data_IF_626902710518
#
_entry.id   IF_626902710518
#
_cell.length_a   1.000
_cell.length_b   1.000
_cell.length_c   1.000
_cell.angle_alpha   90.00
_cell.angle_beta   90.00
_cell.angle_gamma   90.00
#
_symmetry.space_group_name_H-M   'P 1'
#
loop_
_entity.id
_entity.type
_entity.pdbx_description
1 polymer ?
#
# COMPACT_ATOMS: atom_id res chain seq x y z
N UNK A 1 -17.84 31.28 -17.59
CA UNK A 1 -16.94 30.44 -16.66
C UNK A 1 -17.35 29.26 -15.57
N UNK A 2 -17.70 28.53 -15.83
CA UNK A 2 -18.84 27.50 -14.91
C UNK A 2 -16.94 26.67 -13.83
N UNK A 3 -17.45 27.23 -11.93
CA UNK A 3 -16.92 26.80 -11.26
C UNK A 3 -17.41 25.64 -10.56
N UNK A 4 -16.75 24.47 -11.12
CA UNK A 4 -17.64 22.73 -11.02
C UNK A 4 -16.11 21.88 -10.69
N UNK A 5 -15.09 22.45 -10.94
CA UNK A 5 -13.69 20.95 -11.31
C UNK A 5 -13.01 20.42 -10.66
N UNK A 6 -12.94 21.15 -9.31
CA UNK A 6 -12.25 21.23 -7.99
C UNK A 6 -12.22 20.05 -7.64
N UNK A 7 -13.15 18.60 -7.04
CA UNK A 7 -13.66 17.89 -6.72
C UNK A 7 -12.99 16.44 -7.43
N UNK A 8 -13.12 16.55 -8.68
CA UNK A 8 -12.53 15.64 -9.56
C UNK A 8 -11.12 14.65 -9.48
N UNK A 9 -10.43 13.91 -9.41
CA UNK A 9 -9.61 13.40 -8.98
C UNK A 9 -9.25 13.00 -10.16
N UNK A 10 -8.23 13.01 -10.81
CA UNK A 10 -7.82 12.00 -12.04
C UNK A 10 -7.02 10.84 -11.68
N UNK A 11 -8.25 9.69 -11.92
CA UNK A 11 -8.27 8.35 -10.86
C UNK A 11 -6.93 7.48 -11.99
N UNK A 12 -6.49 7.64 -13.06
CA UNK A 12 -5.37 6.92 -13.35
C UNK A 12 -3.60 7.43 -13.12
N UNK A 13 -3.54 8.66 -13.25
CA UNK A 13 -2.31 9.59 -12.33
C UNK A 13 -2.28 9.63 -11.10
N UNK A 14 -3.10 9.63 -10.18
CA UNK A 14 -3.42 9.59 -8.86
C UNK A 14 -3.20 8.34 -8.71
N UNK A 15 -3.53 7.44 -8.98
CA UNK A 15 -3.20 5.48 -8.65
C UNK A 15 -1.97 4.95 -9.40
N UNK A 16 -1.14 5.91 -10.11
CA UNK A 16 0.07 5.33 -10.87
C UNK A 16 1.47 5.89 -9.84
N UNK A 17 0.84 7.81 -9.32
CA UNK A 17 1.79 8.23 -8.31
C UNK A 17 1.33 7.57 -7.25
N UNK A 18 0.62 6.97 -6.24
CA UNK A 18 0.85 6.54 -5.31
C UNK A 18 0.78 4.83 -5.21
N UNK A 19 1.39 4.26 -6.50
CA UNK A 19 1.37 3.42 -6.86
C UNK A 19 2.91 2.89 -6.69
N UNK A 20 3.58 4.16 -6.98
CA UNK A 20 4.96 4.61 -7.17
C UNK A 20 5.54 5.50 -5.93
N UNK A 21 5.06 5.46 -4.64
CA UNK A 21 5.12 6.24 -3.87
C UNK A 21 5.46 4.87 -3.07
N UNK A 22 4.11 4.01 -3.00
CA UNK A 22 4.13 2.86 -2.32
C UNK A 22 5.26 1.85 -2.67
N UNK A 23 5.74 1.60 -3.50
CA UNK A 23 6.98 0.92 -4.43
C UNK A 23 8.53 1.64 -3.37
N UNK A 24 8.43 3.08 -3.60
CA UNK A 24 9.61 3.24 -2.66
C UNK A 24 9.35 2.98 -0.94
N UNK A 25 7.94 3.57 -0.56
CA UNK A 25 8.24 2.40 1.16
C UNK A 25 8.40 1.25 1.14
N UNK A 26 8.32 0.65 0.48
CA UNK A 26 8.12 -0.93 0.40
C UNK A 26 9.45 -1.01 0.47
N UNK A 27 10.11 -0.55 0.10
CA UNK A 27 11.68 -0.76 -0.29
C UNK A 27 12.46 -0.47 0.88
N UNK A 28 12.13 0.65 1.28
CA UNK A 28 12.07 1.04 3.05
C UNK A 28 11.83 0.38 4.18
N UNK A 29 10.47 -0.37 4.17
CA UNK A 29 10.07 -1.25 4.87
C UNK A 29 11.03 -2.59 4.91
N UNK A 30 10.79 -3.15 3.57
CA UNK A 30 11.86 -3.99 3.95
C UNK A 30 13.68 -3.81 3.90
N UNK A 31 13.91 -2.80 3.83
CA UNK A 31 15.16 -2.85 4.86
C UNK A 31 15.17 -2.36 5.98
N UNK A 32 14.15 -2.19 6.52
CA UNK A 32 13.72 -1.89 7.80
C UNK A 32 13.33 -3.23 9.12
N UNK A 33 12.66 -4.41 8.29
CA UNK A 33 12.45 -5.58 8.73
C UNK A 33 13.79 -6.62 8.38
N UNK A 34 14.86 -6.12 7.75
CA UNK A 34 16.10 -6.61 7.70
C UNK A 34 17.18 -6.95 8.45
N UNK A 35 16.78 -5.10 9.00
CA UNK A 35 17.70 -4.62 10.33
C UNK A 35 16.93 -5.23 11.57
N UNK A 36 15.57 -4.89 11.94
CA UNK A 36 14.77 -5.31 13.39
C UNK A 36 13.67 -6.01 12.50
N UNK A 37 13.94 -7.55 12.43
CA UNK A 37 12.50 -8.03 12.32
C UNK A 37 11.40 -8.49 13.60
N UNK A 38 12.52 -8.39 14.84
CA UNK A 38 11.12 -8.56 15.79
C UNK A 38 10.76 -7.77 16.33
N UNK A 39 11.08 -6.43 16.42
CA UNK A 39 9.86 -4.91 15.98
C UNK A 39 9.09 -4.78 14.77
N UNK A 40 9.78 -5.35 13.86
CA UNK A 40 8.73 -4.77 12.53
C UNK A 40 7.43 -6.31 12.62
N UNK A 41 7.91 -7.18 13.56
CA UNK A 41 6.72 -8.03 13.65
C UNK A 41 5.58 -7.75 14.12
N UNK A 42 5.88 -7.17 15.66
CA UNK A 42 5.25 -6.29 16.50
C UNK A 42 4.20 -5.41 15.97
N UNK A 43 4.85 -4.12 15.25
CA UNK A 43 4.17 -3.34 14.69
C UNK A 43 3.37 -4.14 13.88
N UNK A 44 3.77 -4.71 12.89
CA UNK A 44 2.80 -5.66 12.32
C UNK A 44 1.63 -6.05 13.09
N UNK A 45 1.75 -6.93 13.88
CA UNK A 45 0.73 -7.25 15.08
C UNK A 45 -0.32 -6.40 15.15
N UNK A 46 0.13 -5.48 15.98
CA UNK A 46 -0.35 -3.94 15.93
C UNK A 46 -1.49 -3.43 14.44
N UNK A 47 -0.54 -3.14 13.86
CA UNK A 47 -1.28 -2.92 12.23
C UNK A 47 -2.13 -3.18 11.80
N UNK A 48 -2.18 -4.73 11.40
CA UNK A 48 -3.02 -5.42 10.57
C UNK A 48 -3.98 -6.75 11.78
N UNK A 49 -3.95 -6.07 13.60
CA UNK A 49 -4.90 -6.84 14.26
C UNK A 49 -4.42 -8.31 14.40
N UNK A 50 -3.11 -8.65 14.09
CA UNK A 50 -2.67 -9.79 14.32
C UNK A 50 -2.32 -10.67 15.51
N UNK A 51 -2.84 -11.55 16.28
CA UNK A 51 -3.16 -11.76 17.86
C UNK A 51 -2.01 -12.64 18.30
N UNK A 52 -1.56 -13.44 16.67
CA UNK A 52 -0.56 -14.37 17.05
C UNK A 52 0.48 -14.56 16.61
N UNK A 53 1.07 -13.42 16.98
CA UNK A 53 2.63 -13.05 15.43
C UNK A 53 3.95 -13.78 16.03
N UNK A 54 4.20 -15.03 17.49
CA UNK A 54 4.72 -15.64 17.42
C UNK A 54 4.62 -17.00 16.38
N UNK A 55 3.64 -17.21 15.97
CA UNK A 55 3.49 -18.61 15.01
C UNK A 55 4.21 -18.27 13.49
N UNK A 56 4.34 -16.90 13.48
CA UNK A 56 5.04 -16.32 12.19
C UNK A 56 6.33 -15.84 12.27
N UNK A 57 7.28 -15.54 13.48
CA UNK A 57 8.31 -15.50 14.19
C UNK A 57 9.30 -16.26 13.21
N UNK A 58 9.18 -17.81 13.20
CA UNK A 58 10.00 -18.77 13.46
C UNK A 58 10.62 -18.56 12.24
N UNK A 59 10.24 -18.57 11.14
CA UNK A 59 10.70 -18.98 9.69
C UNK A 59 10.30 -18.40 8.34
N UNK A 60 10.49 -16.85 8.67
CA UNK A 60 9.81 -15.71 8.19
C UNK A 60 11.17 -15.19 7.55
N UNK A 61 12.21 -15.35 6.63
CA UNK A 61 13.44 -14.98 6.21
C UNK A 61 12.77 -14.14 4.84
N UNK A 62 13.57 -12.87 4.56
CA UNK A 62 13.30 -12.14 3.41
C UNK A 62 14.02 -12.96 2.33
N UNK A 63 13.62 -13.73 1.33
CA UNK A 63 14.42 -14.01 0.37
C UNK A 63 14.29 -13.29 -1.12
N UNK A 64 14.59 -13.23 -1.87
CA UNK A 64 14.50 -12.40 -2.55
C UNK A 64 13.55 -12.33 -3.73
N UNK A 65 13.04 -13.47 -3.96
CA UNK A 65 12.03 -14.38 -4.38
C UNK A 65 10.72 -13.00 -4.02
N UNK A 66 10.69 -13.45 -2.42
CA UNK A 66 9.71 -13.44 -1.95
C UNK A 66 9.45 -11.48 -1.99
N UNK A 67 10.49 -11.23 -1.56
CA UNK A 67 10.82 -9.40 -1.63
C UNK A 67 10.21 -8.97 -3.60
N UNK A 68 10.80 -9.61 -4.65
CA UNK A 68 10.48 -9.38 -6.13
C UNK A 68 8.60 -9.32 -5.60
N UNK A 69 8.54 -10.50 -5.43
CA UNK A 69 6.37 -10.81 -6.09
C UNK A 69 5.70 -10.13 -4.71
N UNK A 70 6.40 -9.70 -3.77
CA UNK A 70 5.46 -8.74 -2.31
C UNK A 70 6.36 -7.22 -3.10
N UNK A 71 6.93 -6.59 -3.65
CA UNK A 71 7.27 -5.52 -4.04
C UNK A 71 5.83 -5.24 -5.47
N UNK A 72 6.02 -6.15 -6.15
CA UNK A 72 5.15 -6.21 -7.70
C UNK A 72 3.31 -6.36 -7.07
N UNK A 73 3.51 -7.18 -5.95
CA UNK A 73 2.05 -7.19 -5.25
C UNK A 73 1.18 -5.96 -4.62
N UNK A 74 2.81 -5.16 -4.14
CA UNK A 74 2.16 -3.59 -3.23
C UNK A 74 2.01 -2.66 -4.57
N UNK A 75 2.64 -2.48 -4.91
CA UNK A 75 2.80 -1.81 -6.20
C UNK A 75 0.95 -2.08 -6.97
N UNK A 76 0.95 -2.88 -7.19
CA UNK A 76 -0.35 -3.32 -8.33
C UNK A 76 -1.82 -3.48 -7.05
N UNK A 77 -1.29 -3.82 -5.99
CA UNK A 77 -2.62 -3.47 -5.23
C UNK A 77 -2.70 -2.43 -5.28
N UNK A 78 -1.84 -1.48 -4.47
CA UNK A 78 -1.65 -0.03 -4.25
C UNK A 78 -2.89 0.50 -5.43
N UNK A 79 -2.39 0.09 -6.66
CA UNK A 79 -2.74 0.61 -8.40
C UNK A 79 -4.35 0.97 -7.88
N UNK A 80 -4.79 -0.96 -7.66
CA UNK A 80 -5.76 -1.19 -7.91
C UNK A 80 -6.61 -0.24 -6.83
N UNK A 81 -6.39 -0.28 -5.50
CA UNK A 81 -7.38 -0.16 -4.14
C UNK A 81 -7.45 1.65 -4.20
N UNK A 82 -6.16 2.68 -4.94
CA UNK A 82 -6.31 3.79 -5.01
C UNK A 82 -7.28 4.04 -6.40
N UNK A 83 -7.17 3.67 -7.64
CA UNK A 83 -8.11 3.52 -8.98
C UNK A 83 -9.80 3.10 -8.60
N UNK A 84 -9.91 2.22 -7.42
CA UNK A 84 -11.27 1.49 -7.15
C UNK A 84 -11.79 3.17 -6.10
N UNK A 85 -11.09 3.69 -5.22
CA UNK A 85 -11.38 4.60 -4.11
C UNK A 85 -11.61 5.90 -4.61
N UNK A 86 -10.21 6.36 -6.32
CA UNK A 86 -10.80 7.97 -6.73
C UNK A 86 -11.86 7.57 -7.81
N UNK A 87 -12.23 6.08 -8.38
CA UNK A 87 -13.64 6.20 -8.92
C UNK A 87 -14.56 6.39 -7.92
N UNK A 88 -15.02 5.88 -7.06
CA UNK A 88 -16.03 5.86 -6.03
C UNK A 88 -15.78 7.27 -5.63
N UNK A 89 -14.67 8.23 -5.39
CA UNK A 89 -14.60 9.49 -4.82
C UNK A 89 -15.80 10.15 -5.91
N UNK A 90 -14.94 10.32 -7.61
CA UNK A 90 -15.64 10.38 -8.45
C UNK A 90 -16.77 10.40 -8.67
N UNK A 91 -17.43 9.18 -8.33
CA UNK A 91 -18.60 9.12 -8.46
C UNK A 91 -19.74 10.09 -7.27
N UNK A 92 -19.66 10.10 -6.10
CA UNK A 92 -19.87 10.63 -5.19
C UNK A 92 -19.67 12.30 -5.14
N UNK A 93 -18.70 12.54 -5.68
CA UNK A 93 -18.30 14.02 -6.30
C UNK A 93 -18.96 14.78 -7.31
N UNK A 94 -20.18 14.24 -8.37
CA UNK A 94 -20.68 14.19 -9.28
C UNK A 94 -22.34 14.74 -8.39
N UNK A 95 -22.69 16.05 -9.23
CA UNK A 95 -23.72 16.91 -9.08
C UNK A 95 -24.91 16.15 -8.12
N UNK A 96 -25.91 16.60 -7.38
CA UNK A 96 -26.96 17.01 -6.83
C UNK A 96 -27.23 18.30 -7.82
#
# INVERSE_FOLDING_TARGET
MENGHYCQINKNGFALAASGVMGAIYILCAIFVTLWPGFALQLFGWLVHLVNVEKFAGDVAITFGGFLLGFIQAVVYTYIGVWLITWLHNKFCGPR
#
